data_IF_088845207946
#
_entry.id   IF_088845207946
#
_cell.length_a   1.000
_cell.length_b   1.000
_cell.length_c   1.000
_cell.angle_alpha   90.00
_cell.angle_beta   90.00
_cell.angle_gamma   90.00
#
_symmetry.space_group_name_H-M   'P 1'
#
loop_
_entity.id
_entity.type
_entity.pdbx_description
1 polymer ?
#
# COMPACT_ATOMS: atom_id res chain seq x y z
N UNK A 1 -12.55 -27.61 0.34
CA UNK A 1 -11.38 -27.88 -0.88
C UNK A 1 -10.64 -27.13 -1.22
N UNK A 2 -9.49 -26.54 -0.42
CA UNK A 2 -9.44 -25.34 -0.33
C UNK A 2 -7.74 -25.15 -1.39
N UNK A 3 -8.13 -25.15 -2.21
CA UNK A 3 -6.90 -25.16 -3.41
C UNK A 3 -6.28 -24.21 -2.93
N UNK A 4 -4.93 -24.25 -2.68
CA UNK A 4 -3.64 -23.30 -2.55
C UNK A 4 -3.22 -23.80 -4.12
N UNK A 5 -3.59 -22.96 -4.93
CA UNK A 5 -3.01 -22.46 -6.31
C UNK A 5 -1.72 -21.48 -6.30
N UNK A 6 -0.59 -22.19 -6.70
CA UNK A 6 0.62 -22.01 -7.37
C UNK A 6 1.17 -20.41 -6.45
N UNK A 7 1.92 -20.29 -5.86
CA UNK A 7 3.28 -20.21 -4.79
C UNK A 7 3.02 -18.67 -4.50
N UNK A 8 1.75 -17.53 -4.66
CA UNK A 8 1.81 -16.07 -4.48
C UNK A 8 0.72 -15.70 -3.46
N UNK A 9 1.09 -15.05 -2.74
CA UNK A 9 0.34 -14.68 -1.48
C UNK A 9 -0.87 -14.01 -2.12
N UNK A 10 -1.74 -14.20 -2.09
CA UNK A 10 -3.40 -14.30 -2.65
C UNK A 10 -3.66 -13.48 -1.14
N UNK A 11 -4.10 -11.65 -1.97
CA UNK A 11 -4.38 -10.69 -1.39
C UNK A 11 -6.20 -10.17 -1.06
N UNK A 12 -6.72 -10.26 -0.19
CA UNK A 12 -8.06 -9.32 0.16
C UNK A 12 -7.95 -7.72 0.40
N UNK A 13 -8.73 -7.41 -0.06
CA UNK A 13 -9.03 -6.06 0.17
C UNK A 13 -8.25 -5.33 1.63
N UNK A 14 -8.71 -5.82 2.18
CA UNK A 14 -8.58 -5.91 3.45
C UNK A 14 -7.04 -5.95 4.51
N UNK A 15 -6.38 -7.00 3.68
CA UNK A 15 -4.97 -7.65 4.03
C UNK A 15 -4.15 -6.79 4.13
N UNK A 16 -3.70 -6.59 5.72
CA UNK A 16 -2.78 -5.96 5.92
C UNK A 16 -1.22 -5.86 5.39
N UNK A 17 -0.83 -5.04 4.59
CA UNK A 17 0.19 -5.24 4.06
C UNK A 17 1.61 -4.92 4.96
N UNK A 18 1.62 -3.80 5.42
CA UNK A 18 2.50 -3.08 6.77
C UNK A 18 2.15 -2.59 7.61
N UNK A 19 2.86 -1.88 8.23
CA UNK A 19 2.38 -0.70 9.45
C UNK A 19 3.52 0.10 9.93
N UNK A 20 3.63 1.22 9.00
CA UNK A 20 4.34 2.73 9.11
C UNK A 20 4.61 3.47 10.60
N UNK A 21 5.58 3.01 11.16
CA UNK A 21 5.92 3.58 12.70
C UNK A 21 6.25 5.05 12.45
N UNK A 22 5.31 5.87 12.64
CA UNK A 22 5.90 7.54 12.44
C UNK A 22 7.26 7.52 13.71
N UNK A 23 7.87 8.92 13.56
CA UNK A 23 8.60 9.68 14.56
C UNK A 23 7.80 10.56 15.51
N UNK A 24 6.93 10.57 15.43
CA UNK A 24 5.75 10.80 16.35
C UNK A 24 5.32 9.89 17.21
N UNK A 25 5.47 8.58 16.97
CA UNK A 25 4.71 7.52 17.55
C UNK A 25 3.94 7.01 16.66
N UNK A 26 2.79 7.35 15.94
CA UNK A 26 2.20 6.65 15.55
C UNK A 26 2.32 5.84 14.63
N UNK A 27 1.03 4.92 14.42
CA UNK A 27 1.51 4.03 13.38
C UNK A 27 0.52 3.60 12.52
N UNK A 28 0.29 3.51 11.44
CA UNK A 28 -0.71 3.17 10.21
C UNK A 28 -0.44 2.29 9.93
N UNK A 29 -1.70 1.34 9.50
CA UNK A 29 -1.67 0.40 9.19
C UNK A 29 -2.09 0.09 7.42
N UNK A 30 -1.29 -0.20 6.76
CA UNK A 30 -1.56 0.05 5.25
C UNK A 30 -2.18 -1.72 4.62
N UNK A 31 -3.35 -1.60 3.76
CA UNK A 31 -3.74 -2.57 3.58
C UNK A 31 -3.77 -2.41 2.01
N UNK A 32 -4.15 -3.64 1.57
CA UNK A 32 -4.06 -4.13 0.29
C UNK A 32 -5.10 -2.95 -0.69
N UNK A 33 -6.18 -2.83 -0.20
CA UNK A 33 -7.31 -1.87 -1.31
C UNK A 33 -7.91 -2.63 -2.37
N UNK A 34 -7.28 -3.71 -2.69
CA UNK A 34 -7.26 -4.70 -3.74
C UNK A 34 -7.21 -5.93 -3.52
N UNK A 35 -8.37 -6.61 -4.73
CA UNK A 35 -7.62 -8.27 -4.63
C UNK A 35 -7.24 -8.72 -5.11
N UNK A 36 -6.05 -9.71 -5.04
CA UNK A 36 -5.24 -9.94 -6.23
C UNK A 36 -4.03 -10.86 -5.64
N UNK A 37 -3.00 -11.03 -6.67
CA UNK A 37 -1.37 -11.47 -6.10
C UNK A 37 -0.82 -10.70 -5.47
N UNK A 38 -0.17 -10.86 -4.58
CA UNK A 38 1.24 -9.91 -4.14
C UNK A 38 2.94 -10.43 -4.98
N UNK A 39 3.14 -10.02 -6.15
CA UNK A 39 4.24 -9.95 -6.67
C UNK A 39 5.49 -9.40 -6.24
N UNK A 40 5.21 -8.62 -5.37
CA UNK A 40 7.00 -7.94 -4.72
C UNK A 40 6.53 -6.74 -3.97
N UNK A 41 7.45 -7.09 -3.07
CA UNK A 41 7.39 -5.70 -1.55
C UNK A 41 9.04 -5.52 -1.98
N UNK A 42 8.73 -3.93 -1.56
CA UNK A 42 9.95 -3.02 -1.61
C UNK A 42 10.60 -3.37 -0.61
N UNK A 43 11.75 -4.27 -0.33
CA UNK A 43 12.68 -4.35 0.42
C UNK A 43 13.78 -3.41 1.07
N UNK A 44 13.52 -1.91 0.17
CA UNK A 44 14.92 -1.19 0.25
C UNK A 44 13.90 -0.58 1.52
N UNK A 45 12.67 -0.31 1.92
CA UNK A 45 11.94 0.69 2.77
C UNK A 45 12.27 0.50 3.59
N UNK A 46 13.03 -0.88 3.93
CA UNK A 46 13.83 -1.21 5.96
C UNK A 46 14.57 -0.96 5.53
N UNK A 47 15.40 -0.27 4.88
CA UNK A 47 16.97 0.25 4.92
C UNK A 47 16.63 2.34 5.00
N UNK A 48 15.84 2.31 4.06
CA UNK A 48 15.10 3.83 3.92
C UNK A 48 13.80 3.75 3.73
N UNK A 49 12.96 4.27 5.35
CA UNK A 49 11.81 4.12 5.01
C UNK A 49 10.91 5.67 4.17
N UNK A 50 11.82 6.47 4.60
CA UNK A 50 11.27 7.74 4.22
C UNK A 50 10.87 7.97 2.19
N UNK A 51 11.46 6.87 1.52
CA UNK A 51 11.38 6.84 0.58
C UNK A 51 9.43 6.72 -0.13
N UNK A 52 9.21 5.97 1.15
CA UNK A 52 7.69 6.18 0.89
C UNK A 52 7.13 7.75 0.79
N UNK A 53 7.55 8.43 1.32
CA UNK A 53 7.80 9.93 1.58
C UNK A 53 7.93 10.78 0.22
N UNK A 54 8.91 10.51 -0.15
CA UNK A 54 10.02 11.50 -0.89
C UNK A 54 9.86 11.17 -2.72
N UNK A 55 9.79 9.30 -2.55
CA UNK A 55 9.59 9.01 -4.31
C UNK A 55 8.14 8.33 -3.96
N UNK A 56 7.09 8.07 -3.91
CA UNK A 56 6.45 7.58 -3.30
C UNK A 56 6.07 7.00 -5.11
N UNK A 57 5.96 7.08 -6.12
CA UNK A 57 5.76 6.90 -7.28
C UNK A 57 6.59 5.53 -7.80
N UNK A 58 7.86 5.99 -7.33
CA UNK A 58 9.12 5.18 -8.17
C UNK A 58 10.02 4.23 -7.30
N UNK A 59 10.44 4.97 -6.18
CA UNK A 59 11.28 3.85 -4.96
C UNK A 59 10.91 3.72 -3.75
N UNK A 60 9.64 4.62 -3.59
CA UNK A 60 8.77 4.52 -1.98
C UNK A 60 7.57 3.20 -2.44
N UNK A 61 7.38 3.04 -3.35
CA UNK A 61 6.20 1.69 -3.62
C UNK A 61 6.67 0.83 -2.49
N UNK A 62 4.81 0.94 -1.96
CA UNK A 62 5.12 -0.39 -1.18
C UNK A 62 5.13 -2.28 -1.66
N UNK A 63 3.93 -2.42 -2.32
CA UNK A 63 4.10 -3.65 -3.10
C UNK A 63 3.55 -3.28 -4.09
N UNK A 64 4.00 -4.19 -5.21
CA UNK A 64 3.24 -4.92 -6.11
C UNK A 64 1.90 -5.68 -6.36
N UNK A 65 1.05 -5.40 -6.74
CA UNK A 65 0.12 -6.52 -6.57
C UNK A 65 -0.64 -6.98 -7.95
N UNK A 66 -0.64 -8.01 -8.85
CA UNK A 66 -1.14 -8.21 -9.48
C UNK A 66 -2.43 -9.65 -9.68
N UNK A 67 -3.27 -9.01 -10.94
CA UNK A 67 -4.43 -9.58 -10.87
C UNK A 67 -4.46 -10.15 -12.25
N UNK A 68 -5.55 -11.48 -12.26
CA UNK A 68 -5.35 -12.83 -12.95
C UNK A 68 -5.32 -12.48 -14.23
N UNK A 69 -4.62 -13.19 -15.08
CA UNK A 69 -4.52 -13.29 -16.97
C UNK A 69 -5.80 -12.79 -17.43
N UNK A 70 -5.00 -11.52 -19.05
CA UNK A 70 -6.22 -11.21 -19.45
C UNK A 70 -7.39 -9.91 -18.73
N UNK A 71 -7.18 -9.75 -17.40
CA UNK A 71 -7.95 -8.70 -16.26
C UNK A 71 -6.80 -7.64 -16.76
N UNK A 72 -7.45 -6.54 -17.04
CA UNK A 72 -6.87 -4.80 -17.17
C UNK A 72 -7.31 -4.36 -15.77
N UNK A 73 -8.27 -4.53 -14.97
CA UNK A 73 -8.81 -4.32 -14.22
C UNK A 73 -9.06 -5.22 -13.36
N UNK A 74 -8.71 -4.63 -11.67
CA UNK A 74 -9.75 -5.95 -10.39
C UNK A 74 -11.26 -5.76 -10.70
N UNK A 75 -11.62 -6.84 -10.15
CA UNK A 75 -13.20 -7.06 -10.62
C UNK A 75 -13.82 -5.48 -9.48
N UNK A 76 -13.48 -4.88 -8.72
CA UNK A 76 -13.88 -3.43 -7.90
C UNK A 76 -12.80 -2.34 -7.95
N UNK A 77 -11.87 -2.47 -8.99
CA UNK A 77 -11.45 -1.34 -9.55
C UNK A 77 -12.11 0.06 -9.04
N UNK A 78 -12.44 0.64 -8.17
CA UNK A 78 -12.89 1.81 -8.67
C UNK A 78 -12.21 2.82 -9.79
N UNK A 79 -12.59 3.60 -10.85
CA UNK A 79 -12.55 3.86 -11.86
C UNK A 79 -11.42 5.07 -11.34
N UNK A 80 -11.81 5.49 -10.63
CA UNK A 80 -11.41 6.59 -9.89
C UNK A 80 -10.84 6.49 -8.83
N UNK A 81 -9.95 6.19 -8.18
CA UNK A 81 -9.12 6.73 -7.10
C UNK A 81 -9.84 7.98 -6.91
N UNK A 82 -10.31 8.26 -5.60
CA UNK A 82 -10.73 9.08 -5.06
C UNK A 82 -9.50 10.37 -5.41
N UNK A 83 -9.16 11.52 -5.74
CA UNK A 83 -8.32 12.49 -6.09
C UNK A 83 -7.37 12.18 -4.78
N UNK A 84 -6.10 12.04 -5.33
CA UNK A 84 -4.94 11.76 -4.30
C UNK A 84 -5.23 12.57 -2.87
N UNK A 85 -5.88 11.96 -2.10
CA UNK A 85 -6.21 12.76 -0.81
C UNK A 85 -4.85 12.36 -0.03
N UNK A 86 -4.03 13.61 0.58
CA UNK A 86 -3.45 13.25 1.25
C UNK A 86 -4.51 13.37 3.13
N UNK A 87 -4.79 12.22 3.56
CA UNK A 87 -5.43 12.47 4.67
C UNK A 87 -4.34 12.80 5.59
N UNK A 88 -4.20 14.18 5.51
CA UNK A 88 -3.29 14.87 6.70
C UNK A 88 -4.33 14.78 7.65
N UNK A 89 -4.96 13.94 8.42
CA UNK A 89 -5.83 14.06 9.48
C UNK A 89 -4.84 14.66 11.05
N UNK A 90 -4.78 16.16 10.62
CA UNK A 90 -4.34 16.56 11.72
C UNK A 90 -2.72 17.30 11.95
N UNK A 91 -2.10 17.66 10.51
CA UNK A 91 -1.25 18.27 11.07
C UNK A 91 -1.66 19.61 11.05
N UNK A 92 -1.84 19.42 12.79
CA UNK A 92 -1.76 20.96 13.59
C UNK A 92 -0.39 21.56 12.85
N UNK A 93 -0.41 23.05 12.33
CA UNK A 93 0.45 23.89 11.88
C UNK A 93 0.75 24.42 13.25
N UNK A 94 1.51 23.72 14.36
CA UNK A 94 1.92 24.72 15.53
C UNK A 94 2.78 26.06 14.71
N UNK A 95 2.38 27.18 14.48
CA UNK A 95 2.66 28.37 14.38
C UNK A 95 4.10 28.38 15.05
N UNK A 96 5.28 28.09 14.76
CA UNK A 96 6.01 29.19 15.64
C UNK A 96 5.83 30.38 16.20
N UNK A 97 6.40 30.39 17.55
CA UNK A 97 6.19 31.75 18.45
C UNK A 97 7.21 32.53 17.92
#
# INVERSE_FOLDING_TARGET
MEDFSEGGLHLQKETRLCTIRCKDGKELVIRAGVRGVLAEVNDRLAANPDLVRTAPENQGYIAIITFGAGKRKPDEFVSELPPKQVYLKNYELESES
#
